data_IF_948655097783
#
_entry.id   IF_948655097783
#
_cell.length_a   1.000
_cell.length_b   1.000
_cell.length_c   1.000
_cell.angle_alpha   90.00
_cell.angle_beta   90.00
_cell.angle_gamma   90.00
#
_symmetry.space_group_name_H-M   'P 1'
#
loop_
_entity.id
_entity.type
_entity.pdbx_description
1 polymer ?
#
# COMPACT_ATOMS: atom_id res chain seq x y z
N UNK A 1 19.44 7.64 -3.50
CA UNK A 1 19.00 6.89 -2.90
C UNK A 1 17.58 7.14 -2.41
N UNK A 2 16.23 6.86 -2.81
CA UNK A 2 14.88 7.65 -2.67
C UNK A 2 15.46 7.12 -0.85
N UNK A 3 14.23 8.44 0.14
CA UNK A 3 14.34 7.75 1.61
C UNK A 3 13.55 5.94 1.99
N UNK A 4 12.90 5.52 1.14
CA UNK A 4 12.51 4.52 1.42
C UNK A 4 13.89 3.42 1.68
N UNK A 5 14.75 3.74 0.12
CA UNK A 5 15.66 2.77 0.12
C UNK A 5 16.95 3.00 1.41
N UNK A 6 16.43 4.57 1.67
CA UNK A 6 17.53 5.05 2.99
C UNK A 6 16.89 4.09 4.58
N UNK A 7 15.70 4.53 4.59
CA UNK A 7 14.93 4.01 6.13
C UNK A 7 15.43 2.28 5.84
N UNK A 8 14.87 2.09 4.68
CA UNK A 8 15.23 -0.04 4.77
C UNK A 8 16.99 -0.37 5.32
N UNK A 9 17.59 0.61 4.42
CA UNK A 9 18.69 0.40 4.63
C UNK A 9 19.02 0.22 5.95
N UNK A 10 18.78 1.14 6.61
CA UNK A 10 18.63 1.41 8.23
C UNK A 10 18.52 0.53 9.20
N UNK A 11 16.76 0.24 8.77
CA UNK A 11 16.18 -1.02 9.50
C UNK A 11 17.03 -2.39 9.16
N UNK A 12 17.17 -2.62 7.96
CA UNK A 12 18.26 -3.63 7.97
C UNK A 12 19.70 -3.70 8.87
N UNK A 13 20.70 -2.83 8.70
CA UNK A 13 21.74 -2.65 9.42
C UNK A 13 21.62 -2.89 11.20
N UNK A 14 20.16 -2.02 11.60
CA UNK A 14 20.08 -2.11 12.89
C UNK A 14 18.97 -3.74 13.26
N UNK A 15 18.83 -4.16 12.57
CA UNK A 15 18.31 -6.04 12.39
C UNK A 15 19.61 -6.89 12.18
N UNK A 16 20.16 -6.16 11.51
CA UNK A 16 21.40 -7.37 11.48
C UNK A 16 22.45 -6.80 12.85
N UNK A 17 22.50 -6.16 12.96
CA UNK A 17 22.96 -5.82 14.60
C UNK A 17 22.62 -6.50 15.60
N UNK A 18 21.35 -6.23 16.01
CA UNK A 18 20.82 -7.22 16.92
C UNK A 18 20.69 -8.73 16.92
N UNK A 19 20.81 -9.50 15.29
CA UNK A 19 20.43 -10.81 15.19
C UNK A 19 21.90 -11.36 15.35
N UNK A 20 23.43 -10.72 14.60
CA UNK A 20 24.26 -11.40 14.73
C UNK A 20 25.11 -12.12 16.00
N UNK A 21 24.89 -11.37 16.91
CA UNK A 21 25.36 -12.52 18.07
C UNK A 21 24.41 -13.63 18.46
N UNK A 22 23.36 -13.92 17.70
CA UNK A 22 22.81 -14.93 17.95
C UNK A 22 22.66 -15.78 16.56
N UNK A 23 23.15 -15.73 15.42
CA UNK A 23 23.20 -16.61 14.56
C UNK A 23 23.30 -17.95 14.72
N UNK A 24 24.55 -18.28 15.37
CA UNK A 24 24.63 -19.60 15.87
C UNK A 24 23.45 -20.16 16.73
N UNK A 25 22.93 -19.34 17.52
CA UNK A 25 22.43 -20.32 17.78
C UNK A 25 20.80 -20.14 17.50
N UNK A 26 20.29 -19.11 16.43
CA UNK A 26 19.24 -19.58 15.46
C UNK A 26 19.64 -20.22 14.74
N UNK A 27 20.71 -20.97 13.67
CA UNK A 27 20.76 -22.11 12.97
C UNK A 27 20.74 -22.66 13.20
N UNK A 28 20.89 -23.23 14.89
CA UNK A 28 20.89 -24.72 15.34
C UNK A 28 19.46 -24.75 16.17
N UNK A 29 18.83 -23.86 15.45
CA UNK A 29 17.08 -24.30 15.47
C UNK A 29 16.92 -23.92 17.23
N UNK A 30 17.66 -22.99 17.98
CA UNK A 30 17.61 -22.98 19.38
C UNK A 30 16.70 -21.34 19.53
N UNK A 31 15.36 -21.70 20.21
CA UNK A 31 14.79 -20.45 20.43
C UNK A 31 15.70 -18.96 21.52
N UNK A 32 15.78 -18.05 20.80
CA UNK A 32 16.66 -16.62 21.34
C UNK A 32 15.56 -15.98 21.94
N UNK A 33 15.46 -15.11 22.74
CA UNK A 33 14.81 -14.53 23.36
C UNK A 33 15.37 -12.68 23.07
N UNK A 34 14.95 -12.37 21.94
CA UNK A 34 15.60 -11.23 21.51
C UNK A 34 14.94 -10.33 22.62
N UNK A 35 15.85 -9.42 23.44
CA UNK A 35 15.40 -7.82 24.43
C UNK A 35 14.22 -7.01 23.50
N UNK A 36 14.87 -6.94 22.18
CA UNK A 36 14.64 -5.56 21.24
C UNK A 36 13.08 -6.19 20.52
N UNK A 37 12.72 -7.43 20.18
CA UNK A 37 11.72 -7.95 19.46
C UNK A 37 11.12 -7.16 19.32
N UNK A 38 10.14 -6.73 19.74
CA UNK A 38 8.80 -5.60 19.68
C UNK A 38 9.50 -4.44 19.02
N UNK A 39 10.32 -4.11 19.54
CA UNK A 39 11.17 -2.80 18.82
C UNK A 39 11.71 -3.08 16.93
N UNK A 40 12.28 -4.46 16.95
CA UNK A 40 12.05 -4.91 15.47
C UNK A 40 11.11 -5.29 14.65
N UNK A 41 10.13 -5.44 15.98
CA UNK A 41 8.60 -5.82 15.28
C UNK A 41 7.88 -4.46 14.63
N UNK A 42 8.36 -3.38 15.67
CA UNK A 42 7.88 -2.15 15.17
C UNK A 42 8.72 -1.62 13.63
N UNK A 43 9.57 -1.83 14.52
CA UNK A 43 10.57 -1.22 12.73
C UNK A 43 9.72 -2.08 11.27
N UNK A 44 10.41 -3.85 11.28
CA UNK A 44 10.61 -4.35 10.14
C UNK A 44 9.10 -4.34 9.57
N UNK A 45 8.39 -5.21 10.50
CA UNK A 45 6.86 -5.57 10.28
C UNK A 45 6.06 -4.77 9.85
N UNK A 46 5.85 -3.36 10.20
CA UNK A 46 5.31 -2.81 9.85
C UNK A 46 5.76 -1.59 8.20
N UNK A 47 7.55 -1.36 8.37
CA UNK A 47 7.65 -0.64 6.83
C UNK A 47 7.38 -1.98 6.11
N UNK A 48 7.73 -3.23 6.08
CA UNK A 48 7.40 -4.13 5.06
C UNK A 48 6.10 -4.76 4.37
N UNK A 49 4.96 -4.21 5.96
CA UNK A 49 3.16 -4.44 5.22
C UNK A 49 3.26 -3.22 4.85
N UNK A 50 3.94 -2.09 4.68
CA UNK A 50 3.64 -0.96 3.64
C UNK A 50 3.96 -0.92 2.32
N UNK A 51 5.38 -1.56 1.94
CA UNK A 51 5.99 -1.95 1.03
C UNK A 51 5.25 -3.11 0.47
N UNK A 52 4.89 -4.16 1.00
CA UNK A 52 4.32 -5.04 0.44
C UNK A 52 2.40 -4.68 -0.40
N UNK A 53 2.15 -3.88 0.71
CA UNK A 53 0.31 -2.84 0.13
C UNK A 53 0.96 -2.03 -1.31
N UNK A 54 2.13 -1.35 -1.19
CA UNK A 54 2.77 -0.73 -2.44
C UNK A 54 2.54 -1.61 -3.34
N UNK A 55 3.33 -2.53 -3.52
CA UNK A 55 3.94 -3.75 -4.28
C UNK A 55 2.15 -4.05 -5.32
N UNK A 56 1.65 -4.47 -4.14
CA UNK A 56 0.02 -4.96 -4.70
C UNK A 56 -0.84 -4.00 -5.33
N UNK A 57 -0.68 -3.09 -4.93
CA UNK A 57 -0.81 -1.55 -5.79
C UNK A 57 -0.60 -1.02 -7.51
N UNK A 58 1.39 -1.96 -7.50
CA UNK A 58 1.49 -1.77 -8.72
C UNK A 58 0.97 -2.99 -9.11
N UNK A 59 1.35 -4.12 -8.70
CA UNK A 59 0.68 -5.48 -9.29
C UNK A 59 -0.68 -4.76 -9.83
N UNK A 60 -1.55 -4.31 -9.30
CA UNK A 60 -2.97 -4.14 -9.61
C UNK A 60 -3.13 -3.76 -11.27
N UNK A 61 -2.24 -2.58 -11.23
CA UNK A 61 -2.37 -2.27 -12.84
C UNK A 61 -1.67 -2.76 -13.74
N UNK A 62 -0.51 -3.74 -13.28
CA UNK A 62 0.24 -4.77 -14.12
C UNK A 62 -1.26 -5.39 -14.70
N UNK A 63 -1.88 -5.84 -13.82
CA UNK A 63 -2.92 -7.03 -13.92
C UNK A 63 -4.02 -6.06 -14.44
N UNK A 64 -4.25 -5.15 -14.63
CA UNK A 64 -5.06 -4.53 -15.36
C UNK A 64 -4.78 -4.25 -16.76
N UNK A 65 -3.50 -4.27 -17.11
CA UNK A 65 -2.46 -3.98 -18.42
C UNK A 65 -2.76 -5.39 -19.37
N UNK A 66 -2.59 -6.46 -18.62
CA UNK A 66 -2.60 -7.86 -19.48
C UNK A 66 -3.47 -8.21 -20.06
N UNK A 67 -3.47 -9.00 -21.04
CA UNK A 67 -4.95 -9.65 -21.46
C UNK A 67 -5.71 -10.60 -20.21
N UNK A 68 -6.66 -10.12 -20.49
CA UNK A 68 -7.88 -11.18 -19.31
C UNK A 68 -7.38 -12.56 -19.61
N UNK A 69 -8.12 -13.08 -18.17
CA UNK A 69 -8.40 -14.81 -17.93
C UNK A 69 -8.43 -15.50 -19.36
N UNK A 70 -7.51 -16.40 -19.13
CA UNK A 70 -7.57 -17.40 -20.96
C UNK A 70 -8.91 -18.20 -20.43
N UNK A 71 -9.39 -18.32 -19.24
CA UNK A 71 -10.73 -18.89 -18.74
C UNK A 71 -11.94 -18.83 -19.30
N UNK A 72 -12.81 -19.45 -20.04
CA UNK A 72 -14.17 -18.86 -20.31
C UNK A 72 -15.05 -18.52 -19.34
N UNK A 73 -14.98 -19.04 -17.80
CA UNK A 73 -15.16 -19.18 -16.62
C UNK A 73 -15.69 -17.96 -16.11
N UNK A 74 -14.66 -16.76 -16.52
CA UNK A 74 -14.57 -15.50 -15.99
C UNK A 74 -14.51 -14.62 -17.12
N UNK A 75 -15.60 -13.65 -17.18
CA UNK A 75 -15.36 -12.70 -18.46
C UNK A 75 -14.63 -11.68 -18.14
N UNK A 76 -13.83 -10.94 -19.07
CA UNK A 76 -13.27 -9.97 -18.86
C UNK A 76 -13.75 -8.77 -17.55
N UNK A 77 -15.01 -8.42 -18.57
CA UNK A 77 -15.17 -7.28 -17.43
C UNK A 77 -15.17 -7.69 -16.11
N UNK A 78 -15.22 -9.15 -15.57
CA UNK A 78 -15.69 -9.29 -13.79
C UNK A 78 -14.47 -9.32 -13.52
N UNK A 79 -13.27 -9.65 -14.40
CA UNK A 79 -11.78 -9.87 -14.32
C UNK A 79 -11.49 -8.16 -13.84
N UNK A 80 -11.66 -7.07 -14.98
CA UNK A 80 -11.13 -5.99 -14.26
C UNK A 80 -12.05 -4.84 -12.94
N UNK A 81 -13.38 -5.63 -12.98
CA UNK A 81 -13.92 -5.46 -12.01
C UNK A 81 -13.35 -5.66 -10.58
N UNK A 82 -13.11 -6.97 -10.51
CA UNK A 82 -12.54 -7.39 -9.42
C UNK A 82 -11.12 -6.61 -8.74
N UNK A 83 -9.94 -6.62 -9.92
CA UNK A 83 -8.83 -5.92 -9.99
C UNK A 83 -9.09 -4.37 -9.68
N UNK A 84 -10.08 -3.95 -10.08
CA UNK A 84 -10.34 -2.48 -9.74
C UNK A 84 -10.44 -2.45 -8.32
N UNK A 85 -11.32 -3.05 -7.65
CA UNK A 85 -11.85 -3.14 -6.56
C UNK A 85 -10.51 -3.57 -5.55
N UNK A 86 -9.39 -4.75 -5.86
CA UNK A 86 -8.55 -4.87 -5.22
C UNK A 86 -8.13 -3.81 -4.80
N UNK A 87 -7.70 -3.05 -6.08
CA UNK A 87 -6.79 -1.84 -5.65
C UNK A 87 -7.22 -0.86 -4.63
N UNK A 88 -8.77 -0.44 -4.72
CA UNK A 88 -9.57 0.62 -4.26
C UNK A 88 -9.17 0.19 -2.45
N UNK A 89 -9.09 -1.74 -2.10
CA UNK A 89 -9.45 -2.22 -1.09
C UNK A 89 -7.30 -1.27 -1.00
N UNK A 90 -6.88 -2.10 -1.12
CA UNK A 90 -5.19 -2.32 -0.98
C UNK A 90 -5.05 -0.46 -0.98
N UNK A 91 -5.54 0.40 -1.83
CA UNK A 91 -5.20 1.74 -1.23
C UNK A 91 -5.89 2.19 -0.12
N UNK A 92 -6.95 1.80 0.42
CA UNK A 92 -7.77 2.17 2.26
C UNK A 92 -6.70 1.40 2.97
N UNK A 93 -6.35 0.15 2.35
CA UNK A 93 -5.38 -0.68 3.84
C UNK A 93 -3.82 -0.13 4.26
N UNK A 94 -3.35 0.68 2.94
CA UNK A 94 -2.37 1.50 2.97
C UNK A 94 -2.45 2.47 3.75
N UNK A 95 -3.48 3.05 3.68
CA UNK A 95 -3.73 4.56 4.51
C UNK A 95 -3.61 4.10 6.07
N UNK A 96 -4.31 2.94 6.69
CA UNK A 96 -4.57 2.83 7.56
C UNK A 96 -3.07 1.90 8.49
N UNK A 97 -2.44 1.27 7.37
CA UNK A 97 -1.05 0.46 7.53
C UNK A 97 -0.42 2.02 8.37
N UNK A 98 0.33 3.56 7.42
CA UNK A 98 0.78 4.39 7.65
C UNK A 98 0.18 4.91 8.70
N UNK A 99 -0.77 5.21 9.21
CA UNK A 99 -1.44 6.07 10.41
C UNK A 99 -1.26 5.08 11.41
N UNK A 100 -1.07 3.81 11.69
CA UNK A 100 -0.98 3.10 12.36
C UNK A 100 0.54 2.74 12.76
N UNK A 101 1.30 2.63 11.96
CA UNK A 101 2.89 2.90 12.23
C UNK A 101 3.43 4.30 12.65
N UNK A 102 2.57 5.49 12.38
CA UNK A 102 3.53 6.79 12.62
C UNK A 102 2.90 6.71 13.77
N UNK A 103 1.56 6.23 13.97
CA UNK A 103 0.86 6.18 15.73
C UNK A 103 1.78 5.52 16.46
N UNK A 104 2.78 4.28 16.38
CA UNK A 104 3.40 3.39 16.99
C UNK A 104 4.81 3.96 17.41
N UNK A 105 5.37 4.80 16.43
CA UNK A 105 6.30 5.27 15.88
C UNK A 105 6.00 6.64 17.19
N UNK A 106 5.37 7.06 17.01
CA UNK A 106 4.91 8.85 17.86
C UNK A 106 4.65 8.19 19.56
N UNK A 107 3.84 6.53 19.55
CA UNK A 107 4.37 6.78 21.09
C UNK A 107 5.40 6.23 21.46
N UNK A 108 6.16 5.25 21.01
CA UNK A 108 7.58 4.88 21.03
C UNK A 108 8.34 6.36 21.55
N UNK A 109 8.41 7.03 20.68
CA UNK A 109 9.23 8.43 21.14
C UNK A 109 8.97 8.93 22.21
N UNK A 110 7.35 9.30 22.10
CA UNK A 110 6.96 10.28 23.23
C UNK A 110 7.39 9.25 24.46
N UNK A 111 7.14 8.43 25.01
CA UNK A 111 7.87 7.63 25.54
C UNK A 111 9.48 8.02 26.35
N UNK A 112 10.05 8.49 25.34
CA UNK A 112 11.32 8.28 25.68
C UNK A 112 11.66 9.73 25.85
N UNK A 113 10.86 10.71 25.92
CA UNK A 113 10.68 12.35 26.20
C UNK A 113 11.00 13.02 25.06
N UNK A 114 11.04 12.30 23.74
CA UNK A 114 11.48 13.22 22.36
C UNK A 114 10.03 14.08 21.76
N UNK A 115 9.48 14.65 23.00
CA UNK A 115 8.18 15.08 21.97
C UNK A 115 8.37 16.52 21.32
N UNK A 116 9.33 16.66 21.46
CA UNK A 116 9.33 18.05 20.54
C UNK A 116 9.74 17.52 18.78
N UNK A 117 10.72 15.99 18.77
CA UNK A 117 11.09 16.07 17.65
C UNK A 117 9.45 15.31 16.57
N UNK A 118 8.90 14.52 18.01
CA UNK A 118 7.86 13.89 17.09
C UNK A 118 6.53 15.18 16.76
N UNK A 119 6.49 15.78 17.30
CA UNK A 119 5.64 17.12 17.14
C UNK A 119 6.11 17.62 15.69
N UNK A 120 7.24 17.94 15.60
CA UNK A 120 8.33 18.32 14.19
C UNK A 120 8.04 17.71 13.03
N UNK A 121 8.22 16.35 12.96
CA UNK A 121 8.18 14.93 12.11
C UNK A 121 7.13 14.37 12.10
N UNK A 122 6.66 14.42 12.91
CA UNK A 122 5.12 13.16 13.19
C UNK A 122 4.29 13.18 13.00
N UNK A 123 3.90 14.41 13.41
CA UNK A 123 2.63 15.21 13.30
C UNK A 123 1.85 15.67 12.01
N UNK A 124 2.62 16.28 11.36
CA UNK A 124 2.40 16.57 9.96
C UNK A 124 1.92 15.05 8.90
N UNK A 125 2.86 14.47 9.42
CA UNK A 125 2.58 13.32 8.86
C UNK A 125 1.06 12.38 8.38
N UNK A 126 0.10 12.68 9.32
CA UNK A 126 -1.17 12.21 9.59
C UNK A 126 -1.85 13.21 8.49
N UNK A 127 -1.81 14.91 8.72
CA UNK A 127 -2.80 15.92 7.41
C UNK A 127 -2.07 15.35 6.18
N UNK A 128 -0.79 15.11 5.46
CA UNK A 128 -0.36 14.10 4.33
C UNK A 128 -1.03 13.07 4.00
N UNK A 129 -1.39 12.55 5.50
CA UNK A 129 -1.65 11.00 4.92
C UNK A 129 -3.04 11.00 4.37
N UNK A 130 -4.09 12.08 5.56
CA UNK A 130 -5.60 12.20 5.56
C UNK A 130 -5.99 13.17 4.06
N UNK A 131 -5.03 14.11 3.81
CA UNK A 131 -5.46 14.85 2.27
C UNK A 131 -4.56 13.79 0.95
N UNK A 132 -3.58 12.87 1.18
CA UNK A 132 -3.20 12.21 -0.01
C UNK A 132 -5.03 11.05 -0.61
N UNK A 133 -4.95 10.56 0.85
CA UNK A 133 -6.39 9.61 0.50
C UNK A 133 -7.27 10.19 0.52
N UNK A 134 -7.53 11.35 0.71
CA UNK A 134 -9.15 11.78 0.66
C UNK A 134 -10.52 11.39 -0.74
N UNK A 135 -9.61 11.18 -1.51
CA UNK A 135 -10.70 11.20 -2.90
C UNK A 135 -11.30 9.73 -2.64
N UNK A 136 -10.29 9.08 -2.20
CA UNK A 136 -10.08 7.47 -2.30
C UNK A 136 -11.19 7.06 -0.88
N UNK A 137 -11.25 7.76 0.24
CA UNK A 137 -11.87 7.62 1.46
C UNK A 137 -13.48 8.09 1.10
N UNK A 138 -13.64 9.34 0.39
CA UNK A 138 -14.74 9.93 0.21
C UNK A 138 -15.45 8.83 -1.34
N UNK A 139 -14.64 7.98 -2.08
CA UNK A 139 -15.20 7.11 -2.84
C UNK A 139 -15.91 6.00 -2.71
N UNK A 140 -14.88 5.25 -1.16
CA UNK A 140 -15.20 3.88 -0.14
C UNK A 140 -16.48 4.58 0.15
N UNK A 141 -16.28 5.67 0.98
CA UNK A 141 -17.49 5.75 2.16
C UNK A 141 -18.82 5.75 1.75
N UNK A 142 -19.07 6.25 0.30
CA UNK A 142 -20.09 6.04 -0.12
C UNK A 142 -20.86 5.07 -0.64
N UNK A 143 -19.74 4.14 -0.89
CA UNK A 143 -20.16 2.81 -1.64
C UNK A 143 -20.06 1.61 -0.44
N UNK A 144 -19.16 1.34 0.24
CA UNK A 144 -19.17 0.37 0.78
C UNK A 144 -20.26 -0.15 1.96
N UNK A 145 -21.08 0.50 2.16
CA UNK A 145 -22.55 0.74 3.35
C UNK A 145 -23.43 0.23 2.09
N UNK A 146 -23.48 0.45 0.81
CA UNK A 146 -24.64 0.53 -0.16
C UNK A 146 -24.47 -1.00 -1.24
N UNK A 147 -23.49 -0.55 -1.97
CA UNK A 147 -23.20 -1.65 -3.30
C UNK A 147 -21.65 -1.12 -3.54
N UNK A 148 -21.33 -2.50 -4.06
CA UNK A 148 -19.90 -2.67 -4.50
C UNK A 148 -19.34 -1.08 -5.25
N UNK A 149 -18.23 -0.61 -5.44
CA UNK A 149 -17.94 -0.04 -6.09
C UNK A 149 -18.09 0.41 -7.34
N UNK A 150 -18.20 1.38 -8.14
CA UNK A 150 -18.92 1.22 -9.46
C UNK A 150 -19.00 2.68 -10.34
N UNK A 151 -18.49 3.03 -11.26
CA UNK A 151 -18.36 3.90 -12.35
C UNK A 151 -18.76 3.69 -13.79
N UNK A 152 -19.41 4.22 -14.46
CA UNK A 152 -19.56 4.57 -15.49
C UNK A 152 -19.29 3.53 -16.50
N UNK A 153 -17.96 3.87 -16.29
CA UNK A 153 -16.99 2.41 -17.45
C UNK A 153 -17.07 0.99 -16.69
N UNK A 154 -17.22 1.09 -15.67
CA UNK A 154 -17.48 -0.42 -15.01
C UNK A 154 -18.90 -0.83 -15.23
N UNK A 155 -20.01 -0.03 -15.26
CA UNK A 155 -21.35 -0.32 -15.61
C UNK A 155 -21.23 -0.71 -17.30
N UNK A 156 -21.19 0.37 -17.79
CA UNK A 156 -21.11 0.35 -19.43
C UNK A 156 -20.34 -1.05 -19.11
N UNK A 157 -19.25 -1.19 -19.50
CA UNK A 157 -18.31 -2.84 -19.65
C UNK A 157 -19.33 -3.84 -19.32
N UNK A 158 -20.00 -4.28 -17.90
CA UNK A 158 -20.55 -5.24 -17.44
C UNK A 158 -22.07 -5.34 -17.98
N UNK A 159 -22.48 -4.55 -18.50
CA UNK A 159 -23.68 -3.77 -19.36
C UNK A 159 -23.48 -4.66 -21.01
N UNK A 160 -22.54 -4.09 -21.25
CA UNK A 160 -22.40 -4.46 -22.96
C UNK A 160 -21.77 -6.05 -22.93
N UNK A 161 -20.87 -6.71 -21.78
CA UNK A 161 -20.83 -7.76 -21.43
C UNK A 161 -21.45 -9.23 -21.85
N UNK A 162 -22.55 -8.29 -20.89
CA UNK A 162 -23.81 -9.02 -20.31
C UNK A 162 -24.85 -9.08 -21.84
N UNK A 163 -24.56 -7.84 -22.41
CA UNK A 163 -25.77 -7.84 -23.70
C UNK A 163 -24.99 -8.65 -25.03
N UNK A 164 -23.96 -8.99 -25.03
CA UNK A 164 -22.88 -9.37 -26.08
C UNK A 164 -23.52 -10.97 -25.84
N UNK A 165 -22.98 -11.99 -24.45
CA UNK A 165 -23.55 -12.95 -24.28
C UNK A 165 -25.26 -13.39 -24.81
N UNK A 166 -25.62 -12.24 -25.15
CA UNK A 166 -27.18 -12.71 -25.26
C UNK A 166 -27.86 -12.60 -26.92
N UNK A 167 -26.88 -11.73 -27.20
CA UNK A 167 -26.72 -11.13 -28.36
C UNK A 167 -25.53 -10.64 -29.33
N UNK A 168 -24.79 -11.72 -30.23
CA UNK A 168 -23.23 -11.79 -30.60
C UNK A 168 -23.40 -10.36 -31.51
N UNK A 169 -23.77 -9.44 -31.64
CA UNK A 169 -24.00 -8.10 -32.64
C UNK A 169 -23.53 -7.01 -31.55
N UNK A 170 -23.78 -7.06 -30.13
CA UNK A 170 -23.12 -6.20 -29.61
C UNK A 170 -21.24 -6.88 -29.06
N UNK A 171 -20.79 -7.85 -29.65
CA UNK A 171 -19.80 -8.23 -29.14
C UNK A 171 -18.53 -7.03 -29.79
N UNK A 172 -18.56 -6.48 -30.76
CA UNK A 172 -17.65 -5.32 -30.92
C UNK A 172 -17.47 -3.84 -29.73
N UNK A 173 -19.27 -3.48 -29.58
CA UNK A 173 -19.11 -3.02 -28.37
C UNK A 173 -18.66 -3.22 -27.09
N UNK A 174 -18.71 -4.20 -26.59
CA UNK A 174 -18.37 -5.01 -25.43
C UNK A 174 -16.66 -4.68 -25.63
N UNK A 175 -16.34 -5.17 -26.46
CA UNK A 175 -14.74 -5.17 -26.42
C UNK A 175 -14.41 -4.06 -26.00
N UNK A 176 -14.99 -3.07 -27.06
CA UNK A 176 -14.97 -1.29 -26.85
C UNK A 176 -14.47 -0.93 -25.30
N UNK A 177 -15.65 -1.04 -24.66
CA UNK A 177 -15.55 -0.35 -23.56
C UNK A 177 -14.82 -1.68 -22.66
N UNK A 178 -14.92 -2.65 -22.82
CA UNK A 178 -13.39 -3.39 -22.11
C UNK A 178 -11.86 -2.52 -22.01
N UNK A 179 -11.76 -1.94 -23.60
CA UNK A 179 -10.16 -1.71 -23.28
C UNK A 179 -10.94 -0.29 -23.13
N UNK A 180 -11.69 0.97 -23.19
CA UNK A 180 -11.84 2.14 -22.49
C UNK A 180 -11.69 1.85 -21.18
N UNK A 181 -12.57 0.76 -20.33
CA UNK A 181 -12.34 0.94 -18.64
C UNK A 181 -10.63 0.93 -18.45
N UNK A 182 -10.06 -0.58 -19.41
CA UNK A 182 -8.61 -0.69 -19.13
C UNK A 182 -7.80 0.69 -19.52
N UNK A 183 -7.99 1.34 -20.37
CA UNK A 183 -7.41 2.28 -20.48
C UNK A 183 -7.27 3.62 -19.30
N UNK A 184 -8.56 4.08 -19.13
CA UNK A 184 -8.88 4.89 -18.23
C UNK A 184 -8.55 4.89 -16.77
N UNK A 185 -8.82 3.36 -16.36
CA UNK A 185 -8.60 2.70 -15.04
C UNK A 185 -6.82 2.46 -14.38
N UNK A 186 -6.44 2.17 -16.09
CA UNK A 186 -4.82 2.03 -15.96
C UNK A 186 -4.24 3.53 -15.70
N UNK A 187 -4.25 4.18 -16.38
CA UNK A 187 -4.00 5.41 -16.18
C UNK A 187 -4.18 6.09 -14.88
N UNK A 188 -5.69 6.10 -14.46
CA UNK A 188 -5.77 6.42 -13.06
C UNK A 188 -4.84 5.46 -11.94
N UNK A 189 -4.68 4.10 -12.18
CA UNK A 189 -3.57 3.80 -11.34
C UNK A 189 -2.59 3.91 -11.56
N UNK A 190 -1.68 4.36 -12.62
CA UNK A 190 -0.61 4.98 -12.56
C UNK A 190 -0.49 6.04 -12.17
N UNK A 191 -1.09 7.03 -12.28
CA UNK A 191 -1.04 8.58 -11.74
C UNK A 191 -1.04 8.84 -10.13
N UNK A 192 -2.20 7.44 -9.72
CA UNK A 192 -2.51 7.69 -7.76
C UNK A 192 -1.10 6.97 -7.42
N UNK A 193 -0.19 5.89 -8.00
CA UNK A 193 0.77 4.64 -7.87
C UNK A 193 1.82 5.59 -7.31
N UNK A 194 2.06 6.76 -8.40
CA UNK A 194 3.09 7.85 -8.50
C UNK A 194 2.87 8.31 -7.51
N UNK A 195 2.01 9.21 -7.25
CA UNK A 195 1.75 10.13 -6.00
C UNK A 195 1.73 9.28 -4.52
N UNK A 196 1.42 8.04 -4.82
CA UNK A 196 1.90 7.17 -3.38
C UNK A 196 3.48 6.77 -2.90
N UNK A 197 3.95 6.65 -4.35
CA UNK A 197 5.32 6.94 -4.28
C UNK A 197 6.04 7.94 -3.63
N UNK A 198 5.43 9.32 -3.70
CA UNK A 198 6.02 10.84 -3.66
C UNK A 198 5.74 10.70 -2.19
N UNK A 199 4.32 10.29 -1.72
CA UNK A 199 4.02 10.26 -0.11
C UNK A 199 4.98 9.63 0.46
N UNK A 200 5.17 8.04 -0.06
CA UNK A 200 6.17 7.24 1.02
C UNK A 200 7.61 7.42 1.72
N UNK A 201 7.97 8.14 -0.04
CA UNK A 201 9.50 8.98 0.54
C UNK A 201 9.49 10.16 0.58
N UNK A 202 8.19 11.01 1.19
CA UNK A 202 7.88 12.17 2.41
C UNK A 202 8.21 11.47 3.49
N UNK A 203 7.23 10.23 3.62
CA UNK A 203 6.62 9.38 5.02
C UNK A 203 7.61 8.75 5.84
N UNK A 204 9.05 8.40 4.79
CA UNK A 204 9.94 7.95 5.26
C UNK A 204 10.82 9.08 5.29
N UNK A 205 11.02 9.59 5.21
CA UNK A 205 12.08 10.73 5.23
C UNK A 205 11.57 11.56 6.45
N UNK A 206 10.38 11.40 6.93
CA UNK A 206 10.34 12.02 8.40
C UNK A 206 10.31 10.75 9.60
N UNK A 207 9.91 9.85 8.83
CA UNK A 207 9.86 8.84 10.08
C UNK A 207 11.46 8.38 9.95
N UNK A 208 12.46 8.36 9.45
CA UNK A 208 13.76 8.50 9.23
C UNK A 208 14.54 9.42 10.28
N UNK A 209 14.05 10.69 9.95
CA UNK A 209 14.61 12.07 11.12
C UNK A 209 14.33 11.90 12.40
N UNK A 210 13.33 10.91 13.12
CA UNK A 210 12.71 10.35 14.12
C UNK A 210 13.60 9.28 14.99
N UNK A 211 13.93 8.58 13.89
CA UNK A 211 14.39 7.24 14.56
C UNK A 211 15.63 7.43 14.54
N UNK A 212 16.63 7.58 14.50
CA UNK A 212 17.78 7.98 14.48
C UNK A 212 18.99 9.31 14.66
N UNK A 213 19.51 9.01 15.49
CA UNK A 213 20.42 10.17 15.89
C UNK A 213 22.36 9.79 15.77
N UNK A 214 23.17 10.47 15.09
CA UNK A 214 24.06 9.94 14.40
C UNK A 214 24.57 8.86 13.70
N UNK A 215 23.65 8.58 13.26
CA UNK A 215 23.35 7.53 12.06
C UNK A 215 23.04 5.88 12.98
N UNK A 216 23.13 6.61 14.06
CA UNK A 216 22.44 4.95 15.27
C UNK A 216 21.13 5.04 15.38
N UNK A 217 20.35 3.91 15.46
CA UNK A 217 18.84 3.53 15.36
C UNK A 217 18.81 4.47 16.91
N UNK A 218 17.88 4.43 17.28
CA UNK A 218 17.60 5.02 19.03
C UNK A 218 16.27 3.50 19.57
N UNK A 219 16.60 2.80 19.83
CA UNK A 219 15.94 1.75 20.66
C UNK A 219 15.64 2.20 22.08
N UNK A 220 14.17 1.87 22.59
CA UNK A 220 13.86 2.04 23.56
C UNK A 220 14.14 1.41 24.68
#
# INVERSE_FOLDING_TARGET
MDNNEQYEKLMFDCCSEILKPHIDEITNGTEVDLPEKEFIDILYHNFYDIMETYEALELSGVLLSVKGPRSNKISEDKYCRYVINTYLQDMYILKERLNSYATKIKRMHNSLGRTQIVELLIEPVFDVIKSSFKGIVDTRGSHVHQRRYTDTTLDDASLFSSTAKSDPKFSPVSKASIELLKEEWGERIIGNNAKVKELLNYYFACLYGVIQENQQVIVP
#
